data_IF_424966254257
#
_entry.id   IF_424966254257
#
_cell.length_a   1.000
_cell.length_b   1.000
_cell.length_c   1.000
_cell.angle_alpha   90.00
_cell.angle_beta   90.00
_cell.angle_gamma   90.00
#
_symmetry.space_group_name_H-M   'P 1'
#
loop_
_entity.id
_entity.type
_entity.pdbx_description
1 polymer ?
#
# COMPACT_ATOMS: atom_id res chain seq x y z
N UNK A 1 20.21 7.94 2.52
CA UNK A 1 19.20 6.72 1.84
C UNK A 1 20.12 5.70 1.70
N UNK A 2 21.37 5.38 1.43
CA UNK A 2 22.30 3.70 1.59
C UNK A 2 22.19 3.35 2.89
N UNK A 3 21.52 4.38 4.09
CA UNK A 3 21.30 3.26 5.26
C UNK A 3 19.78 2.86 5.38
N UNK A 4 18.51 3.13 4.28
CA UNK A 4 17.60 2.76 4.20
C UNK A 4 17.46 1.18 3.66
N UNK A 5 18.77 0.69 2.67
CA UNK A 5 19.22 -0.21 2.04
C UNK A 5 18.91 -1.18 3.21
N UNK A 6 20.05 -0.97 3.93
CA UNK A 6 20.97 -1.96 5.27
C UNK A 6 19.65 -1.43 6.89
N UNK A 7 18.29 -1.00 6.59
CA UNK A 7 17.63 -0.90 7.56
C UNK A 7 17.11 -2.19 7.85
N UNK A 8 17.25 -3.09 8.69
CA UNK A 8 16.80 -4.54 8.91
C UNK A 8 14.71 -4.41 8.75
N UNK A 9 14.07 -4.91 8.18
CA UNK A 9 12.89 -4.92 8.03
C UNK A 9 11.65 -5.59 9.27
N UNK A 10 12.38 -4.67 10.26
CA UNK A 10 11.20 -4.90 11.71
C UNK A 10 9.73 -4.86 11.36
N UNK A 11 8.91 -4.54 10.77
CA UNK A 11 7.70 -4.75 10.49
C UNK A 11 7.35 -5.98 9.84
N UNK A 12 7.93 -6.48 9.00
CA UNK A 12 7.81 -7.92 8.65
C UNK A 12 8.31 -9.09 9.54
N UNK A 13 9.02 -8.93 10.54
CA UNK A 13 9.10 -10.03 11.86
C UNK A 13 7.99 -9.57 12.26
N UNK A 14 7.21 -8.23 13.26
CA UNK A 14 6.72 -8.09 13.52
C UNK A 14 4.50 -8.63 12.60
N UNK A 15 4.83 -8.20 11.66
CA UNK A 15 3.41 -8.92 10.85
C UNK A 15 3.68 -11.01 10.75
N UNK A 16 4.62 -11.40 10.81
CA UNK A 16 5.17 -12.85 10.95
C UNK A 16 4.33 -13.51 12.16
N UNK A 17 4.59 -12.87 13.23
CA UNK A 17 3.91 -13.30 14.39
C UNK A 17 2.45 -13.22 14.24
N UNK A 18 2.00 -12.49 13.26
CA UNK A 18 0.51 -12.70 13.48
C UNK A 18 -0.08 -13.11 12.13
N UNK A 19 0.44 -13.68 11.79
CA UNK A 19 0.01 -15.01 10.41
C UNK A 19 -0.70 -16.10 10.88
N UNK A 20 -0.40 -16.57 11.67
CA UNK A 20 -0.73 -17.65 12.90
C UNK A 20 -2.62 -17.58 13.26
N UNK A 21 -2.69 -18.19 14.54
CA UNK A 21 -3.94 -18.61 14.99
C UNK A 21 -4.29 -17.09 15.69
N UNK A 22 -3.81 -15.81 15.71
CA UNK A 22 -3.97 -14.04 15.86
C UNK A 22 -3.46 -13.56 14.53
N UNK A 23 -4.39 -14.16 13.56
CA UNK A 23 -4.28 -13.39 12.25
C UNK A 23 -4.95 -12.01 12.78
N UNK A 24 -4.35 -11.05 12.18
CA UNK A 24 -4.92 -9.54 12.41
C UNK A 24 -6.18 -9.30 11.45
N UNK A 25 -7.25 -8.77 12.14
CA UNK A 25 -8.25 -8.19 11.16
C UNK A 25 -8.23 -6.82 10.56
N UNK A 26 -8.72 -7.27 9.51
CA UNK A 26 -8.24 -5.59 8.49
C UNK A 26 -9.33 -5.13 8.37
N UNK A 27 -10.39 -4.23 8.42
CA UNK A 27 -11.20 -3.46 7.98
C UNK A 27 -11.11 -2.90 6.08
N UNK A 28 -11.66 -2.93 5.13
CA UNK A 28 -11.67 -2.73 4.00
C UNK A 28 -12.38 -1.62 3.59
N UNK A 29 -11.47 -0.26 3.10
CA UNK A 29 -12.08 1.02 2.72
C UNK A 29 -11.32 1.38 1.51
N UNK A 30 -12.73 2.39 1.07
CA UNK A 30 -12.34 2.79 -0.59
C UNK A 30 -11.22 4.14 0.12
N UNK A 31 -9.81 3.85 -0.54
CA UNK A 31 -9.10 4.79 -0.85
C UNK A 31 -9.39 6.32 -1.22
N UNK A 32 -10.82 6.14 -1.87
CA UNK A 32 -11.27 7.76 -2.38
C UNK A 32 -11.91 8.02 -1.32
N UNK A 33 -12.42 7.80 0.08
CA UNK A 33 -13.07 8.35 1.30
C UNK A 33 -11.84 8.79 2.13
N UNK A 34 -10.28 8.73 2.06
CA UNK A 34 -9.48 9.34 2.76
C UNK A 34 -8.75 10.76 2.07
N UNK A 35 -8.81 11.73 2.64
CA UNK A 35 -7.50 12.78 2.27
C UNK A 35 -6.39 12.54 2.66
N UNK A 36 -5.45 11.73 1.46
CA UNK A 36 -4.49 11.66 1.60
C UNK A 36 -3.43 13.42 1.26
N UNK A 37 -2.75 13.47 2.02
CA UNK A 37 -1.79 14.70 1.69
C UNK A 37 -1.27 14.41 0.22
N UNK A 38 -1.25 15.74 -0.62
CA UNK A 38 -0.75 15.35 -2.00
C UNK A 38 0.68 15.42 -1.67
N UNK A 39 1.21 14.85 -2.69
CA UNK A 39 2.28 14.32 -2.80
C UNK A 39 2.74 15.02 -4.23
N UNK A 40 4.00 16.42 -3.81
CA UNK A 40 4.57 16.32 -4.89
C UNK A 40 5.63 15.83 -5.87
N UNK A 41 5.73 15.93 -6.97
CA UNK A 41 7.33 15.01 -7.68
C UNK A 41 8.07 15.21 -7.20
N UNK A 42 8.62 16.05 -6.28
CA UNK A 42 10.00 15.79 -5.28
C UNK A 42 9.81 14.99 -4.05
N UNK A 43 8.68 14.67 -3.65
CA UNK A 43 8.21 14.13 -2.81
C UNK A 43 8.54 12.68 -3.20
N UNK A 44 7.59 12.30 -4.13
CA UNK A 44 7.94 11.30 -4.80
C UNK A 44 9.12 10.52 -5.58
N UNK A 45 9.97 11.37 -5.64
CA UNK A 45 10.88 11.42 -6.14
C UNK A 45 12.11 10.83 -5.00
N UNK A 46 11.88 11.47 -3.83
CA UNK A 46 12.91 10.80 -2.48
C UNK A 46 12.48 9.76 -1.89
N UNK A 47 10.93 9.45 -2.29
CA UNK A 47 10.80 8.09 -1.58
C UNK A 47 10.91 6.93 -2.74
N UNK A 48 11.02 7.27 -4.15
CA UNK A 48 11.11 5.88 -5.28
C UNK A 48 12.29 5.99 -5.92
N UNK A 49 13.11 4.79 -6.52
CA UNK A 49 14.26 5.44 -7.22
C UNK A 49 14.41 5.54 -8.36
N UNK A 50 13.74 6.48 -9.07
CA UNK A 50 13.85 7.59 -10.04
C UNK A 50 12.84 7.90 -10.72
N UNK A 51 12.90 9.18 -11.02
CA UNK A 51 11.60 10.14 -11.41
C UNK A 51 10.59 9.06 -12.95
N UNK A 52 11.43 8.46 -13.52
CA UNK A 52 10.87 7.48 -14.86
C UNK A 52 10.16 6.61 -14.29
N UNK A 53 9.72 5.90 -13.41
CA UNK A 53 9.07 5.01 -12.79
C UNK A 53 7.65 5.63 -11.75
N UNK A 54 7.97 6.71 -11.46
CA UNK A 54 6.63 7.70 -11.16
C UNK A 54 5.98 7.87 -12.17
N UNK A 55 6.49 8.78 -13.55
CA UNK A 55 6.25 9.12 -14.76
C UNK A 55 5.68 7.90 -15.63
N UNK A 56 5.85 6.57 -15.52
CA UNK A 56 5.24 5.07 -15.84
C UNK A 56 4.46 4.87 -15.12
N UNK A 57 4.27 5.18 -13.88
CA UNK A 57 3.41 4.45 -12.66
C UNK A 57 2.09 5.07 -13.14
N UNK A 58 1.58 6.11 -13.58
CA UNK A 58 0.23 6.56 -14.19
C UNK A 58 -0.36 5.74 -15.48
N UNK A 59 0.84 5.16 -16.16
CA UNK A 59 0.48 4.73 -17.56
C UNK A 59 0.29 3.04 -16.98
N UNK A 60 1.12 2.91 -16.41
CA UNK A 60 1.22 1.23 -16.06
C UNK A 60 -0.02 0.78 -15.02
N UNK A 61 -0.57 1.66 -13.96
CA UNK A 61 -2.12 1.98 -13.38
C UNK A 61 -3.18 1.52 -14.13
N UNK A 62 -3.30 2.80 -14.75
CA UNK A 62 -4.09 2.82 -16.12
C UNK A 62 -4.29 1.33 -16.95
N UNK A 63 -3.01 0.89 -17.27
CA UNK A 63 -2.81 -0.47 -18.18
C UNK A 63 -3.25 -1.73 -17.41
N UNK A 64 -2.57 -1.86 -16.16
CA UNK A 64 -2.53 -2.85 -15.78
C UNK A 64 -3.33 -3.07 -13.90
N UNK A 65 -4.01 -1.98 -13.65
CA UNK A 65 -5.27 -2.17 -12.85
C UNK A 65 -6.03 -2.32 -12.98
N UNK A 66 -7.49 -2.86 -12.56
CA UNK A 66 -8.53 -3.25 -12.98
C UNK A 66 -9.68 -1.42 -12.87
N UNK A 67 -10.07 -1.13 -13.61
CA UNK A 67 -10.76 -0.45 -13.62
C UNK A 67 -12.05 -1.11 -13.20
N UNK A 68 -12.65 -0.85 -12.32
CA UNK A 68 -13.93 -1.22 -11.84
C UNK A 68 -15.39 -0.32 -11.95
N UNK A 69 -15.57 -0.27 -13.46
CA UNK A 69 -16.76 0.61 -13.49
C UNK A 69 -18.02 0.33 -12.96
N UNK A 70 -17.91 -1.32 -12.80
CA UNK A 70 -19.28 -2.00 -12.32
C UNK A 70 -19.62 -2.31 -11.13
N UNK A 71 -18.62 -2.30 -10.10
CA UNK A 71 -18.87 -2.99 -8.88
C UNK A 71 -18.14 -2.05 -7.82
N UNK A 72 -18.90 -1.56 -6.96
CA UNK A 72 -18.50 -0.88 -5.72
C UNK A 72 -17.40 -2.02 -4.90
N UNK A 73 -17.42 -3.28 -5.01
CA UNK A 73 -16.83 -3.77 -4.25
C UNK A 73 -15.88 -4.51 -5.00
N UNK A 74 -15.22 -4.25 -6.37
CA UNK A 74 -14.05 -4.45 -6.82
C UNK A 74 -13.53 -2.86 -6.80
N UNK A 75 -13.18 -2.28 -5.67
CA UNK A 75 -12.58 -1.42 -5.56
C UNK A 75 -10.88 -1.60 -6.12
N UNK A 76 -10.15 -0.87 -6.76
CA UNK A 76 -9.10 -0.65 -7.65
C UNK A 76 -7.92 -0.52 -6.43
N UNK A 77 -8.42 0.13 -5.65
CA UNK A 77 -7.31 0.37 -4.64
C UNK A 77 -7.74 0.47 -3.01
N UNK A 78 -7.77 -0.26 -2.21
CA UNK A 78 -8.10 -0.85 -0.53
C UNK A 78 -7.25 -0.03 0.25
N UNK A 79 -7.84 0.31 1.00
CA UNK A 79 -6.79 1.07 1.75
C UNK A 79 -7.65 -0.20 3.24
N UNK A 80 -6.80 -0.42 4.02
CA UNK A 80 -6.76 -1.59 5.00
C UNK A 80 -6.27 -0.89 6.06
N UNK A 81 -7.17 -1.01 7.49
CA UNK A 81 -6.79 -0.35 8.66
C UNK A 81 -6.58 -1.54 9.60
N UNK A 82 -5.65 -2.08 10.14
CA UNK A 82 -5.69 -2.99 11.66
C UNK A 82 -6.87 -2.26 12.76
N UNK A 83 -7.60 -3.45 13.16
CA UNK A 83 -8.07 -3.85 13.87
C UNK A 83 -7.78 -3.27 15.37
N UNK A 84 -6.64 -4.25 15.29
CA UNK A 84 -5.93 -4.52 17.03
C UNK A 84 -4.80 -3.43 17.13
N UNK A 85 -4.68 -2.23 15.74
CA UNK A 85 -3.35 -1.61 16.15
C UNK A 85 -3.86 -0.37 15.09
N UNK A 86 -3.67 0.72 15.76
CA UNK A 86 -3.88 2.25 15.23
C UNK A 86 -2.69 2.50 14.35
N UNK A 87 -1.34 2.35 15.02
CA UNK A 87 -0.61 2.57 13.75
C UNK A 87 0.08 1.80 12.58
N UNK A 88 -1.25 0.64 12.25
CA UNK A 88 -0.80 0.19 10.82
C UNK A 88 -1.93 0.32 9.94
N UNK A 89 -1.62 0.67 8.97
CA UNK A 89 -2.43 0.84 7.26
C UNK A 89 -1.25 0.11 6.54
N UNK A 90 -2.22 -0.62 5.23
CA UNK A 90 -1.88 -1.30 4.36
C UNK A 90 -2.53 -1.06 3.01
N UNK A 91 -1.92 -0.75 2.11
CA UNK A 91 -2.74 -0.58 0.86
C UNK A 91 -2.56 -1.79 0.18
N UNK A 92 -4.03 -2.96 -0.49
CA UNK A 92 -3.51 -3.42 -1.38
C UNK A 92 -4.38 -3.32 -2.70
N UNK A 93 -3.62 -3.58 -4.10
CA UNK A 93 -4.18 -3.94 -5.34
C UNK A 93 -3.91 -4.90 -5.80
N UNK A 94 -4.95 -5.30 -6.94
CA UNK A 94 -4.62 -6.66 -7.55
C UNK A 94 -4.22 -6.19 -9.32
N UNK A 95 -3.19 -6.52 -9.75
CA UNK A 95 -2.50 -6.68 -11.06
C UNK A 95 -3.71 -7.22 -12.26
N UNK A 96 -3.62 -6.87 -13.08
CA UNK A 96 -4.50 -7.44 -14.42
C UNK A 96 -4.18 -8.70 -15.09
N UNK A 97 -2.57 -8.71 -14.97
CA UNK A 97 -1.79 -9.17 -15.85
C UNK A 97 -0.87 -10.45 -15.14
N UNK A 98 -0.62 -9.95 -14.12
CA UNK A 98 0.28 -11.28 -13.99
C UNK A 98 -0.67 -12.24 -12.84
N UNK A 99 -1.37 -13.17 -13.37
CA UNK A 99 -1.70 -14.41 -12.62
C UNK A 99 -2.77 -13.85 -11.42
N UNK A 100 -3.76 -12.91 -11.50
CA UNK A 100 -4.11 -12.26 -10.49
C UNK A 100 -3.76 -12.01 -8.88
N UNK A 101 -2.12 -11.86 -9.27
CA UNK A 101 -1.32 -11.55 -7.85
C UNK A 101 -2.03 -10.10 -7.59
N UNK A 102 -2.34 -10.52 -5.78
CA UNK A 102 -2.32 -9.63 -5.23
C UNK A 102 -1.10 -9.02 -4.42
N UNK A 103 -1.16 -7.84 -4.40
CA UNK A 103 0.06 -6.87 -3.75
C UNK A 103 -0.32 -6.47 -2.50
N UNK A 104 0.04 -6.25 -1.45
CA UNK A 104 -0.03 -5.50 -0.21
C UNK A 104 1.26 -4.93 -0.12
N UNK A 105 1.24 -3.78 0.86
CA UNK A 105 1.84 -2.89 1.43
C UNK A 105 1.28 -2.29 2.39
N UNK A 106 2.53 -2.63 3.36
CA UNK A 106 1.94 -2.42 4.63
C UNK A 106 3.07 -1.23 5.39
N UNK A 107 2.33 -0.28 6.01
CA UNK A 107 3.26 0.75 6.52
C UNK A 107 2.83 0.55 8.10
N UNK A 108 3.85 1.11 8.90
CA UNK A 108 3.70 1.22 10.46
C UNK A 108 4.37 2.57 10.22
N UNK A 109 3.17 3.48 10.97
CA UNK A 109 3.56 5.32 11.24
C UNK A 109 3.42 5.23 13.05
N UNK A 110 4.48 5.98 13.31
CA UNK A 110 4.63 6.41 14.67
C UNK A 110 3.46 7.80 14.94
N UNK A 111 2.69 7.50 15.77
CA UNK A 111 1.77 8.52 15.80
C UNK A 111 2.09 9.52 16.94
N UNK A 112 3.58 8.96 17.76
CA UNK A 112 3.99 10.54 18.84
C UNK A 112 4.33 11.24 17.60
N UNK A 113 3.59 12.34 17.90
CA UNK A 113 4.02 14.08 17.86
C UNK A 113 4.50 14.64 18.89
#
# INVERSE_FOLDING_TARGET
MREMLTTENRLQERLVKHTGTTSLHWSKHNAANFQFPPLIEENIRDLTFGSHQIRMAKSYIIEHIRQSETNEEEMEFLVELCNEHDDLVRARFQSRHSNNKKHISTVQFDNHK
#
